data_IF_150541328072
#
_entry.id   IF_150541328072
#
_cell.length_a   1.000
_cell.length_b   1.000
_cell.length_c   1.000
_cell.angle_alpha   90.00
_cell.angle_beta   90.00
_cell.angle_gamma   90.00
#
_symmetry.space_group_name_H-M   'P 1'
#
loop_
_entity.id
_entity.type
_entity.pdbx_description
1 polymer ?
#
# COMPACT_ATOMS: atom_id res chain seq x y z
N UNK A 1 -5.86 -2.52 7.80
CA UNK A 1 -5.71 -3.45 8.81
C UNK A 1 -7.71 -3.60 9.32
N UNK A 2 -7.77 -2.35 8.59
CA UNK A 2 -10.00 -1.91 8.51
C UNK A 2 -10.34 -1.84 9.50
N UNK A 3 -11.25 -2.58 10.74
CA UNK A 3 -11.95 -2.55 11.50
C UNK A 3 -11.16 -3.53 12.61
N UNK A 4 -10.17 -4.46 12.04
CA UNK A 4 -9.42 -4.72 13.24
C UNK A 4 -9.79 -6.73 13.31
N UNK A 5 -10.45 -6.88 12.00
CA UNK A 5 -11.20 -8.16 12.17
C UNK A 5 -9.95 -8.97 12.05
N UNK A 6 -8.74 -9.28 10.65
CA UNK A 6 -7.74 -9.75 11.27
C UNK A 6 -6.52 -9.79 12.75
N UNK A 7 -6.60 -8.30 12.56
CA UNK A 7 -5.93 -8.94 14.40
C UNK A 7 -6.75 -9.77 15.48
N UNK A 8 -7.83 -9.22 15.56
CA UNK A 8 -8.62 -10.28 16.56
C UNK A 8 -8.74 -11.73 16.32
N UNK A 9 -8.98 -11.72 14.71
CA UNK A 9 -8.25 -13.38 14.60
C UNK A 9 -7.11 -13.94 14.92
N UNK A 10 -6.41 -13.14 15.30
CA UNK A 10 -4.91 -13.56 15.52
C UNK A 10 -4.75 -13.84 16.72
N UNK A 11 -5.13 -12.46 17.28
CA UNK A 11 -5.29 -12.89 18.97
C UNK A 11 -6.26 -13.57 19.54
N UNK A 12 -6.98 -14.19 19.01
CA UNK A 12 -8.12 -15.28 19.40
C UNK A 12 -6.98 -16.95 18.63
N UNK A 13 -6.07 -16.69 18.04
CA UNK A 13 -5.53 -18.16 17.64
C UNK A 13 -4.27 -17.79 18.55
N UNK A 14 -4.03 -16.93 18.64
CA UNK A 14 -2.86 -17.45 19.50
C UNK A 14 -2.59 -17.31 20.96
N UNK A 15 -3.68 -17.17 21.50
CA UNK A 15 -3.70 -17.86 23.03
C UNK A 15 -3.93 -19.29 23.02
N UNK A 16 -4.17 -19.97 21.96
CA UNK A 16 -3.72 -21.32 21.88
C UNK A 16 -2.07 -21.69 22.18
N UNK A 17 -1.75 -20.66 21.55
CA UNK A 17 0.13 -20.90 22.32
C UNK A 17 0.38 -20.04 23.59
N UNK A 18 -0.04 -20.42 24.39
CA UNK A 18 0.53 -19.39 25.54
C UNK A 18 1.92 -19.24 25.47
N UNK A 19 3.00 -19.74 25.16
CA UNK A 19 4.57 -19.55 25.44
C UNK A 19 4.55 -17.91 24.06
N UNK A 20 4.14 -18.30 22.86
CA UNK A 20 4.33 -17.72 21.94
C UNK A 20 2.99 -16.29 22.23
N UNK A 21 2.17 -16.54 22.86
CA UNK A 21 0.98 -15.21 23.27
C UNK A 21 1.99 -14.46 24.14
N UNK A 22 2.85 -14.79 24.89
CA UNK A 22 3.14 -14.17 26.51
C UNK A 22 4.18 -13.25 25.98
N UNK A 23 5.08 -13.40 24.54
CA UNK A 23 6.14 -13.28 24.31
C UNK A 23 5.79 -12.12 22.93
N UNK A 24 4.76 -12.10 23.02
CA UNK A 24 3.79 -11.06 21.57
C UNK A 24 3.15 -10.12 22.35
N UNK A 25 3.51 -9.04 21.47
CA UNK A 25 2.76 -7.29 22.11
C UNK A 25 1.79 -7.26 20.35
N UNK A 26 1.00 -6.53 19.90
CA UNK A 26 0.06 -6.31 18.69
C UNK A 26 0.70 -5.10 18.62
N UNK A 27 1.01 -4.36 17.26
CA UNK A 27 0.93 -2.97 17.26
C UNK A 27 0.15 -2.81 15.72
N UNK A 28 -0.46 -2.10 16.05
CA UNK A 28 -1.33 -1.33 14.98
C UNK A 28 -1.02 -0.32 14.07
N UNK A 29 -0.30 -0.29 12.54
CA UNK A 29 -0.11 0.62 11.80
C UNK A 29 -1.34 1.59 11.22
N UNK A 30 -2.16 2.67 11.71
CA UNK A 30 -3.75 2.90 11.00
C UNK A 30 -2.91 4.52 11.29
N UNK A 31 -3.37 5.33 10.14
CA UNK A 31 -3.45 7.09 9.71
C UNK A 31 -5.00 7.45 10.05
N UNK A 32 -5.69 6.72 9.49
CA UNK A 32 -7.22 6.71 10.08
C UNK A 32 -7.97 7.20 11.22
N UNK A 33 -8.30 8.01 11.87
CA UNK A 33 -8.60 8.41 13.03
C UNK A 33 -9.80 7.52 13.40
N UNK A 34 -10.86 7.49 12.36
CA UNK A 34 -12.33 6.87 12.12
C UNK A 34 -11.97 5.32 12.69
N UNK A 35 -10.55 4.94 11.51
CA UNK A 35 -10.83 3.09 11.71
C UNK A 35 -10.10 2.96 12.83
N UNK A 36 -9.00 3.50 13.56
CA UNK A 36 -8.14 3.58 14.76
C UNK A 36 -9.40 3.55 15.88
N UNK A 37 -10.28 4.51 16.35
CA UNK A 37 -11.41 4.25 16.82
C UNK A 37 -12.07 3.08 16.32
N UNK A 38 -12.99 2.21 15.51
CA UNK A 38 -13.21 1.25 15.43
C UNK A 38 -12.49 0.30 15.78
N UNK A 39 -11.13 0.06 15.46
CA UNK A 39 -10.26 -1.07 15.86
C UNK A 39 -10.28 -0.82 17.68
N UNK A 40 -10.10 -0.19 17.67
CA UNK A 40 -10.32 0.34 19.62
C UNK A 40 -11.34 -0.16 20.48
N UNK A 41 -12.13 -0.17 19.90
CA UNK A 41 -13.37 -0.43 20.42
C UNK A 41 -13.67 -2.38 19.78
N UNK A 42 -13.26 -2.78 18.89
CA UNK A 42 -13.25 -4.46 18.78
C UNK A 42 -12.09 -4.93 19.21
N UNK A 43 -11.02 -4.91 19.67
CA UNK A 43 -9.54 -4.82 19.90
C UNK A 43 -9.82 -4.43 22.14
N UNK A 44 -10.15 -5.72 22.18
CA UNK A 44 -10.19 -5.05 24.01
C UNK A 44 -9.14 -5.53 24.85
N UNK A 45 -7.91 -6.37 24.01
CA UNK A 45 -6.62 -6.66 24.72
C UNK A 45 -5.82 -5.69 25.07
N UNK A 46 -4.96 -5.67 26.28
CA UNK A 46 -3.93 -4.58 26.57
C UNK A 46 -3.08 -5.16 26.17
N UNK A 47 -2.59 -6.05 25.14
CA UNK A 47 -1.24 -6.30 24.17
C UNK A 47 -1.72 -5.36 22.85
N UNK A 48 -2.67 -4.89 22.74
CA UNK A 48 -2.70 -3.91 21.27
C UNK A 48 -2.17 -2.27 21.42
N UNK A 49 -1.44 -1.88 20.73
CA UNK A 49 -1.30 -0.49 20.92
C UNK A 49 -1.62 0.17 18.94
N UNK A 50 -1.34 1.51 19.06
CA UNK A 50 -1.61 1.85 17.63
C UNK A 50 -0.44 2.75 17.44
N UNK A 51 0.14 3.16 16.63
CA UNK A 51 1.15 4.14 16.17
C UNK A 51 0.67 4.64 14.27
N UNK A 52 0.98 5.93 14.15
CA UNK A 52 0.49 6.82 13.29
C UNK A 52 2.01 6.73 11.93
N UNK A 53 3.09 6.58 12.38
CA UNK A 53 4.22 6.31 12.41
C UNK A 53 5.18 4.96 12.44
N UNK A 54 5.70 4.38 11.59
CA UNK A 54 6.00 2.86 11.45
C UNK A 54 7.73 2.94 12.05
N UNK A 55 8.24 4.40 12.19
CA UNK A 55 9.72 4.82 12.36
C UNK A 55 9.54 4.35 13.88
N UNK A 56 8.64 4.82 14.57
CA UNK A 56 8.77 4.61 16.16
C UNK A 56 8.55 3.30 16.56
N UNK A 57 8.43 2.12 16.15
CA UNK A 57 8.12 0.86 16.23
C UNK A 57 9.50 0.18 17.43
N UNK A 58 9.11 -0.13 18.65
CA UNK A 58 10.42 -0.28 19.29
C UNK A 58 11.32 -1.36 18.71
N UNK A 59 12.67 -1.07 19.60
CA UNK A 59 13.50 -2.02 19.08
C UNK A 59 13.46 -3.83 18.88
N UNK A 60 12.23 -4.37 19.23
CA UNK A 60 12.12 -5.97 19.45
C UNK A 60 12.32 -6.33 18.03
N UNK A 61 12.65 -8.41 18.00
CA UNK A 61 12.39 -8.47 16.81
C UNK A 61 10.72 -8.52 16.54
N UNK A 62 10.47 -8.31 15.21
CA UNK A 62 9.27 -7.99 14.56
C UNK A 62 8.37 -8.28 13.38
N UNK A 63 7.73 -9.49 13.39
CA UNK A 63 6.81 -9.86 12.45
C UNK A 63 5.90 -8.33 11.85
N UNK A 64 6.57 -8.37 10.14
CA UNK A 64 5.70 -7.06 9.85
C UNK A 64 4.48 -8.22 8.78
N UNK A 65 3.38 -7.93 9.12
CA UNK A 65 2.08 -8.25 8.69
C UNK A 65 1.45 -7.34 7.46
N UNK A 66 1.68 -7.24 5.81
CA UNK A 66 0.47 -6.56 5.37
C UNK A 66 -0.28 -6.99 4.81
N UNK A 67 -1.56 -7.04 5.41
CA UNK A 67 -2.64 -7.54 4.13
C UNK A 67 -3.32 -6.60 3.42
N UNK A 68 -3.79 -6.39 2.57
CA UNK A 68 -4.48 -5.28 1.50
C UNK A 68 -3.80 -4.30 1.60
N UNK A 69 -2.31 -3.95 1.69
CA UNK A 69 -1.93 -2.81 2.41
C UNK A 69 -1.33 -1.90 1.18
N UNK A 70 -0.56 -2.03 0.20
CA UNK A 70 0.46 -1.89 -0.97
C UNK A 70 -0.39 -1.18 -1.17
N UNK A 71 -2.15 -2.29 -2.38
CA UNK A 71 -2.57 -2.04 -3.48
C UNK A 71 -3.71 -0.61 -3.13
N UNK A 72 -3.58 -0.06 -1.89
CA UNK A 72 -4.53 1.29 -1.02
C UNK A 72 -3.46 2.62 -1.20
N UNK A 73 -1.90 2.46 -1.52
CA UNK A 73 -0.47 3.12 -1.41
C UNK A 73 -1.19 4.48 -2.86
N UNK A 74 -1.03 5.80 -2.82
CA UNK A 74 -0.97 6.70 -3.92
C UNK A 74 0.02 5.60 -5.01
N UNK A 75 -0.53 6.17 -6.16
CA UNK A 75 0.33 5.91 -7.24
C UNK A 75 0.82 6.61 -8.34
N UNK A 76 1.87 6.57 -8.80
CA UNK A 76 2.38 7.62 -9.98
C UNK A 76 2.10 6.65 -11.08
N UNK A 77 0.88 7.22 -12.48
CA UNK A 77 1.27 6.33 -13.62
C UNK A 77 1.81 7.44 -14.78
N UNK A 78 2.93 6.51 -15.37
CA UNK A 78 3.34 6.63 -16.94
C UNK A 78 3.21 5.77 -18.03
N UNK A 79 2.72 6.79 -19.36
CA UNK A 79 2.45 6.24 -20.53
C UNK A 79 2.78 6.68 -21.17
N UNK A 80 3.92 5.41 -22.22
CA UNK A 80 4.90 5.63 -23.51
C UNK A 80 3.74 5.66 -24.60
N UNK A 81 3.20 7.00 -25.49
CA UNK A 81 3.40 7.64 -26.68
C UNK A 81 4.03 7.89 -27.49
N UNK A 82 4.18 6.79 -28.72
CA UNK A 82 4.81 6.98 -29.77
C UNK A 82 6.78 6.95 -28.42
N UNK A 83 7.19 7.85 -28.92
CA UNK A 83 9.02 8.13 -28.83
C UNK A 83 9.10 8.56 -26.89
N UNK A 84 7.75 9.30 -27.03
CA UNK A 84 7.61 9.86 -25.47
C UNK A 84 6.22 9.53 -24.18
N UNK A 85 7.05 10.27 -23.15
CA UNK A 85 6.62 9.76 -21.89
C UNK A 85 5.82 10.85 -20.82
N UNK A 86 4.40 10.29 -20.83
CA UNK A 86 3.59 11.12 -19.60
C UNK A 86 3.09 10.96 -18.65
N UNK A 87 3.25 11.74 -17.67
CA UNK A 87 2.86 11.58 -16.18
C UNK A 87 1.26 11.57 -16.04
N UNK A 88 0.25 10.99 -15.85
CA UNK A 88 -0.91 10.89 -15.62
C UNK A 88 -1.29 11.75 -14.14
N UNK A 89 -2.54 12.78 -14.07
CA UNK A 89 -2.58 13.31 -13.26
C UNK A 89 -4.06 13.68 -12.91
N UNK A 90 -4.71 13.82 -12.06
CA UNK A 90 -5.88 13.64 -12.02
C UNK A 90 -6.46 15.14 -11.56
N UNK A 91 -6.86 15.99 -12.63
CA UNK A 91 -7.33 16.93 -12.67
C UNK A 91 -8.71 17.81 -12.14
N UNK A 92 -8.83 18.70 -11.26
CA UNK A 92 -10.41 19.01 -11.01
C UNK A 92 -10.74 20.11 -11.93
N UNK A 93 -11.15 20.50 -12.88
CA UNK A 93 -11.86 21.47 -13.51
C UNK A 93 -13.31 22.28 -13.15
N UNK A 94 -14.02 21.56 -12.24
CA UNK A 94 -14.99 22.03 -11.45
C UNK A 94 -15.02 20.89 -9.88
N UNK A 95 -15.89 21.50 -9.03
CA UNK A 95 -15.24 20.85 -7.77
C UNK A 95 -16.18 19.45 -7.95
N UNK A 96 -17.01 18.92 -8.73
CA UNK A 96 -17.79 17.84 -9.19
C UNK A 96 -16.96 16.85 -10.03
N UNK A 97 -16.44 17.71 -11.19
CA UNK A 97 -15.83 16.92 -12.39
C UNK A 97 -13.86 16.61 -12.17
N UNK A 98 -14.17 15.53 -12.09
CA UNK A 98 -12.70 15.15 -12.32
C UNK A 98 -12.23 14.67 -13.79
N UNK A 99 -11.04 14.97 -14.53
CA UNK A 99 -10.26 14.44 -15.68
C UNK A 99 -8.92 14.02 -15.29
N UNK A 100 -8.97 12.79 -16.13
CA UNK A 100 -7.05 12.97 -16.40
C UNK A 100 -6.45 14.13 -17.27
N UNK A 101 -5.61 14.32 -16.70
CA UNK A 101 -4.38 15.34 -17.51
C UNK A 101 -3.15 14.49 -17.77
N UNK A 102 -2.22 14.74 -18.89
CA UNK A 102 -0.81 14.16 -19.04
C UNK A 102 -0.09 15.19 -19.42
N UNK A 103 0.94 14.81 -18.90
CA UNK A 103 1.91 16.10 -19.32
C UNK A 103 3.34 15.41 -19.74
N UNK A 104 4.00 15.79 -20.45
CA UNK A 104 4.94 15.36 -21.06
C UNK A 104 5.96 15.04 -20.05
N UNK A 105 6.75 13.90 -19.74
CA UNK A 105 8.35 14.10 -19.27
C UNK A 105 9.76 12.97 -19.56
N UNK A 106 10.41 13.50 -19.34
CA UNK A 106 11.67 12.23 -19.69
C UNK A 106 11.81 11.64 -18.88
N UNK A 107 12.08 10.66 -20.12
CA UNK A 107 12.58 9.12 -19.18
C UNK A 107 13.35 9.08 -17.86
N UNK A 108 14.30 9.64 -18.34
CA UNK A 108 15.72 9.93 -17.35
C UNK A 108 15.42 10.44 -15.76
N UNK A 109 14.15 11.37 -16.01
CA UNK A 109 13.45 11.80 -14.65
C UNK A 109 12.90 10.50 -14.06
N UNK A 110 11.73 9.52 -14.78
CA UNK A 110 11.45 8.30 -14.03
C UNK A 110 12.28 7.54 -13.78
N UNK A 111 12.89 6.91 -14.30
CA UNK A 111 14.47 6.05 -14.27
C UNK A 111 15.24 6.14 -12.74
N UNK A 112 15.24 7.89 -12.60
CA UNK A 112 15.90 8.62 -11.45
C UNK A 112 15.14 8.12 -10.09
N UNK A 113 13.82 8.68 -10.36
CA UNK A 113 12.53 7.99 -9.25
C UNK A 113 13.07 6.32 -9.22
N UNK A 114 12.60 5.80 -9.91
CA UNK A 114 12.97 4.28 -9.99
C UNK A 114 13.56 3.54 -9.45
N UNK A 115 14.96 4.06 -9.54
CA UNK A 115 16.45 3.57 -9.67
C UNK A 115 16.68 2.87 -10.39
N UNK A 116 16.00 2.44 -11.26
CA UNK A 116 16.91 1.40 -13.01
C UNK A 116 16.43 1.82 -14.05
N UNK A 117 16.71 1.28 -14.78
CA UNK A 117 16.67 1.72 -16.13
C UNK A 117 15.42 1.13 -17.00
N UNK A 118 14.54 1.96 -17.69
CA UNK A 118 13.28 1.30 -18.27
C UNK A 118 13.29 0.53 -19.28
N UNK A 119 12.86 -0.83 -19.58
CA UNK A 119 13.15 -1.66 -20.97
C UNK A 119 12.47 -0.42 -22.03
N UNK A 120 12.79 -1.17 -22.74
CA UNK A 120 12.43 -0.32 -24.50
C UNK A 120 11.19 -0.54 -24.64
N UNK A 121 10.88 -1.50 -24.40
CA UNK A 121 9.37 -2.14 -24.71
C UNK A 121 8.80 -2.51 -23.50
N UNK A 122 8.57 -1.82 -22.40
CA UNK A 122 7.93 -0.80 -21.45
C UNK A 122 6.89 0.27 -21.84
N UNK A 123 5.67 0.30 -21.79
CA UNK A 123 4.86 1.73 -22.28
C UNK A 123 3.74 1.74 -21.51
N UNK A 124 3.84 0.97 -20.34
CA UNK A 124 3.01 1.60 -19.03
C UNK A 124 3.88 1.40 -17.70
N UNK A 125 3.98 2.20 -16.35
CA UNK A 125 4.51 2.23 -15.45
C UNK A 125 3.82 2.56 -14.16
N UNK A 126 3.50 2.03 -13.37
CA UNK A 126 2.76 2.68 -12.40
C UNK A 126 3.56 1.89 -10.89
N UNK A 127 3.48 3.32 -10.22
CA UNK A 127 4.83 2.84 -8.94
C UNK A 127 4.41 3.93 -7.75
N UNK A 128 4.81 3.32 -6.39
CA UNK A 128 4.26 4.40 -5.13
C UNK A 128 5.33 4.35 -4.61
N UNK A 129 5.48 6.00 -4.24
CA UNK A 129 7.02 6.57 -4.18
C UNK A 129 6.89 6.18 -2.09
N UNK A 130 5.80 6.51 -1.97
CA UNK A 130 5.39 5.57 -0.64
C UNK A 130 5.59 4.22 -0.32
N UNK A 131 4.78 3.50 -1.00
CA UNK A 131 5.63 1.95 -0.98
C UNK A 131 6.96 2.01 -0.60
N UNK A 132 7.66 2.28 -1.53
CA UNK A 132 9.02 1.99 -1.52
C UNK A 132 9.86 2.76 0.39
N UNK A 133 9.17 3.65 0.18
CA UNK A 133 9.76 4.32 1.05
C UNK A 133 8.80 3.21 3.05
N UNK A 134 8.21 3.17 2.65
CA UNK A 134 7.69 1.76 3.71
C UNK A 134 8.21 0.39 3.54
N UNK A 135 8.71 -0.09 2.91
CA UNK A 135 9.63 -0.96 2.38
C UNK A 135 11.20 -0.79 3.06
N UNK A 136 11.56 0.41 2.43
CA UNK A 136 12.63 0.26 3.00
C UNK A 136 13.03 0.93 4.22
N UNK A 137 12.30 1.33 5.46
CA UNK A 137 11.52 1.26 6.24
C UNK A 137 11.44 0.08 7.03
N UNK A 138 10.71 -1.01 6.55
CA UNK A 138 10.95 -1.96 7.45
C UNK A 138 11.92 -2.73 6.63
N UNK A 139 12.26 -2.77 5.84
CA UNK A 139 13.52 -3.32 5.90
C UNK A 139 14.93 -3.55 7.11
N UNK A 140 15.03 -1.76 7.26
CA UNK A 140 16.10 -1.21 7.97
C UNK A 140 15.28 -1.82 9.12
N UNK A 141 14.53 -1.47 9.56
CA UNK A 141 13.68 -2.29 10.70
C UNK A 141 14.45 -3.97 10.70
N UNK A 142 13.73 -4.77 10.32
CA UNK A 142 13.91 -6.17 10.47
C UNK A 142 15.27 -6.16 10.08
N UNK A 143 16.07 -5.75 9.22
CA UNK A 143 17.73 -5.85 9.79
C UNK A 143 18.49 -5.33 11.16
N UNK A 144 17.67 -4.07 11.60
CA UNK A 144 18.63 -4.01 12.76
C UNK A 144 17.97 -4.45 14.38
N UNK A 145 16.74 -4.89 13.96
CA UNK A 145 16.19 -5.56 15.75
C UNK A 145 16.02 -7.15 14.98
N UNK A 146 16.32 -7.75 14.09
CA UNK A 146 15.40 -8.80 13.66
C UNK A 146 13.68 -9.35 13.16
N UNK A 147 13.39 -9.96 12.68
CA UNK A 147 12.51 -9.99 11.91
C UNK A 147 11.57 -10.50 11.18
N UNK A 148 10.88 -10.31 10.13
CA UNK A 148 9.90 -10.70 8.72
C UNK A 148 8.96 -9.96 8.60
N UNK A 149 9.03 -9.84 7.06
CA UNK A 149 7.70 -9.32 6.98
C UNK A 149 6.85 -10.48 5.95
N UNK A 150 5.38 -10.58 5.87
CA UNK A 150 4.79 -11.34 5.21
C UNK A 150 3.44 -10.11 4.42
N UNK A 151 3.45 -10.25 3.37
CA UNK A 151 2.70 -9.42 2.13
C UNK A 151 1.64 -10.42 1.98
N UNK A 152 0.58 -10.09 2.07
CA UNK A 152 -0.76 -10.61 1.33
C UNK A 152 -1.47 -9.37 0.04
N UNK A 153 -1.18 -9.74 -1.18
CA UNK A 153 -1.77 -8.34 -1.42
C UNK A 153 -2.27 -9.34 -3.18
N UNK A 154 -2.87 -8.42 -3.51
CA UNK A 154 -3.70 -8.44 -5.20
C UNK A 154 -2.16 -8.13 -5.88
N UNK A 155 -2.09 -8.89 -7.01
CA UNK A 155 -1.22 -8.57 -7.48
C UNK A 155 -0.66 -9.06 -8.92
N UNK A 156 0.35 -9.21 -9.32
CA UNK A 156 0.95 -10.04 -10.25
C UNK A 156 2.71 -10.10 -10.72
N UNK A 157 3.27 -11.03 -11.25
CA UNK A 157 4.46 -11.61 -10.90
C UNK A 157 4.99 -11.35 -12.50
N UNK A 158 5.13 -10.67 -13.07
CA UNK A 158 5.53 -10.19 -14.70
C UNK A 158 6.96 -9.30 -14.91
N UNK A 159 7.43 -9.21 -15.51
CA UNK A 159 9.03 -8.22 -16.21
C UNK A 159 8.31 -7.09 -16.80
N UNK A 160 7.08 -7.10 -16.67
CA UNK A 160 6.37 -6.07 -17.40
C UNK A 160 5.23 -5.05 -16.48
N UNK A 161 5.39 -3.99 -16.70
CA UNK A 161 4.40 -3.14 -15.40
C UNK A 161 2.99 -3.11 -16.50
N UNK A 162 2.20 -2.47 -16.12
CA UNK A 162 0.78 -3.08 -16.65
C UNK A 162 -0.53 -1.93 -16.03
N UNK A 163 -1.18 -1.29 -16.57
CA UNK A 163 -2.04 -0.48 -15.93
C UNK A 163 -3.30 -0.93 -15.35
N UNK A 164 -3.20 -0.49 -13.82
CA UNK A 164 -3.97 -1.97 -13.18
C UNK A 164 -4.85 -1.21 -12.42
N UNK A 165 -5.04 0.45 -11.83
CA UNK A 165 -5.07 1.08 -11.12
C UNK A 165 -6.65 0.86 -11.28
N UNK A 166 -7.99 0.36 -10.55
CA UNK A 166 -9.20 0.24 -10.63
C UNK A 166 -10.03 0.86 -9.59
N UNK A 167 -11.01 1.19 -10.05
CA UNK A 167 -11.99 1.64 -9.22
C UNK A 167 -13.31 0.77 -8.53
N UNK A 168 -13.88 0.13 -7.15
CA UNK A 168 -15.10 -0.30 -6.73
C UNK A 168 -15.79 0.14 -6.25
N UNK A 169 -16.93 0.04 -6.41
CA UNK A 169 -18.47 0.58 -5.89
C UNK A 169 -19.09 -0.83 -5.46
N UNK A 170 -19.66 -0.86 -4.47
CA UNK A 170 -20.63 -1.83 -4.12
C UNK A 170 -20.51 -3.45 -5.33
N UNK A 171 -19.56 -4.27 -4.87
CA UNK A 171 -18.72 -4.55 -5.56
C UNK A 171 -18.50 -4.71 -7.14
N UNK A 172 -18.78 -3.65 -7.82
CA UNK A 172 -18.66 -4.12 -9.08
C UNK A 172 -17.82 -2.87 -9.24
N UNK A 173 -17.17 -3.10 -10.57
CA UNK A 173 -15.98 -2.63 -11.13
C UNK A 173 -16.97 -0.64 -11.94
N UNK A 174 -16.27 0.70 -11.13
CA UNK A 174 -16.39 1.70 -11.47
C UNK A 174 -15.58 2.40 -12.64
N UNK A 175 -16.05 3.79 -12.95
CA UNK A 175 -14.89 4.44 -13.40
C UNK A 175 -13.76 5.05 -12.31
N UNK A 176 -12.49 5.37 -12.55
CA UNK A 176 -11.68 5.95 -10.71
C UNK A 176 -11.97 7.36 -11.08
N UNK A 177 -12.73 7.59 -12.14
CA UNK A 177 -12.98 9.45 -11.75
C UNK A 177 -14.16 9.52 -11.34
N UNK A 178 -15.05 8.72 -11.06
CA UNK A 178 -16.66 8.68 -10.82
C UNK A 178 -16.92 8.18 -8.91
N UNK A 179 -17.47 9.11 -8.18
CA UNK A 179 -18.29 8.35 -7.06
C UNK A 179 -16.70 8.56 -5.93
N UNK A 180 -16.26 9.88 -5.89
CA UNK A 180 -14.84 9.87 -5.64
C UNK A 180 -15.33 10.31 -4.27
N UNK A 181 -14.66 8.99 -3.79
CA UNK A 181 -15.01 9.41 -2.03
C UNK A 181 -15.85 7.84 -1.67
N UNK A 182 -16.67 7.60 -2.85
CA UNK A 182 -18.07 6.38 -2.01
C UNK A 182 -16.96 4.96 -2.71
N UNK A 183 -16.16 5.15 -3.75
CA UNK A 183 -15.05 3.80 -3.98
C UNK A 183 -14.24 3.29 -3.68
N UNK A 184 -13.39 2.39 -3.66
CA UNK A 184 -12.25 1.52 -3.39
C UNK A 184 -11.79 1.44 -4.68
N UNK A 185 -10.79 2.27 -4.34
CA UNK A 185 -10.04 2.37 -5.23
C UNK A 185 -8.35 1.83 -4.90
N UNK A 186 -7.81 1.10 -5.92
CA UNK A 186 -6.76 0.02 -5.91
C UNK A 186 -6.16 -0.36 -7.19
N UNK A 187 -4.46 -0.68 -6.80
CA UNK A 187 -4.14 -1.20 -8.20
C UNK A 187 -3.20 -2.58 -7.85
N UNK A 188 -3.19 -3.57 -8.85
CA UNK A 188 -2.35 -4.60 -8.69
C UNK A 188 -0.75 -4.56 -8.34
N UNK A 189 -0.42 -5.06 -7.12
CA UNK A 189 1.37 -5.03 -7.18
C UNK A 189 1.85 -5.42 -8.03
N UNK A 190 2.85 -5.31 -8.70
CA UNK A 190 4.16 -5.99 -9.58
C UNK A 190 4.76 -6.58 -8.40
N UNK A 191 4.77 -8.10 -7.72
CA UNK A 191 5.95 -8.47 -7.36
C UNK A 191 7.40 -8.83 -8.20
N UNK A 192 7.48 -8.98 -9.13
CA UNK A 192 8.35 -9.27 -9.71
C UNK A 192 9.69 -7.77 -9.91
N UNK A 193 9.38 -7.05 -9.65
CA UNK A 193 10.27 -5.52 -9.94
C UNK A 193 10.38 -4.90 -8.22
#
# INVERSE_FOLDING_TARGET
AGNGEMMKVIDETLINFPECYNACSFVIHEKSDFLLNEQKKNLNSKKFSWLKNIEKINSNPTIFLANEFFDAIPIKQFFKKKDSWFERFVNLSDPNKAEFKEEKIDIETIEKHLNFEISKDQSVIEYSPDTFKYLRTICDLIQKNDGGMLVIDYGYADSKMHETLQAVNNHKYSNVLENIGDSDITYNINFHS
#
